data_IF_761574970883
#
_entry.id   IF_761574970883
#
_cell.length_a   1.000
_cell.length_b   1.000
_cell.length_c   1.000
_cell.angle_alpha   90.00
_cell.angle_beta   90.00
_cell.angle_gamma   90.00
#
_symmetry.space_group_name_H-M   'P 1'
#
loop_
_entity.id
_entity.type
_entity.pdbx_description
1 polymer ?
#
# COMPACT_ATOMS: atom_id res chain seq x y z
N UNK A 1 9.58 -13.59 -3.44
CA UNK A 1 8.96 -12.66 -3.25
C UNK A 1 8.78 -11.29 -4.97
N UNK A 2 7.63 -11.29 -5.01
CA UNK A 2 7.16 -11.05 -6.74
C UNK A 2 7.39 -9.57 -6.96
N UNK A 3 7.47 -8.96 -8.14
CA UNK A 3 7.69 -7.51 -8.73
C UNK A 3 6.35 -6.63 -7.60
N UNK A 4 5.11 -7.90 -7.55
CA UNK A 4 3.97 -6.83 -7.09
C UNK A 4 4.19 -6.75 -5.50
N UNK A 5 4.69 -7.24 -4.68
CA UNK A 5 5.02 -7.67 -3.27
C UNK A 5 6.07 -6.42 -3.28
N UNK A 6 6.87 -6.82 -3.69
CA UNK A 6 8.22 -6.12 -3.95
C UNK A 6 7.38 -4.12 -4.34
N UNK A 7 6.61 -3.88 -4.78
CA UNK A 7 5.86 -2.67 -5.07
C UNK A 7 5.40 -2.62 -3.94
N UNK A 8 4.49 -2.92 -3.53
CA UNK A 8 3.50 -2.93 -2.39
C UNK A 8 4.86 -2.95 -1.12
N UNK A 9 5.41 -3.47 -0.49
CA UNK A 9 6.56 -3.35 0.41
C UNK A 9 7.39 -1.66 0.02
N UNK A 10 7.68 -1.41 -1.01
CA UNK A 10 8.86 0.13 -0.93
C UNK A 10 7.82 1.28 -0.60
N UNK A 11 6.01 0.93 -1.91
CA UNK A 11 5.41 1.86 -1.20
C UNK A 11 5.09 2.21 0.27
N UNK A 12 4.68 1.31 0.64
CA UNK A 12 4.10 1.52 1.94
C UNK A 12 5.37 1.64 2.85
N UNK A 13 6.68 1.02 2.88
CA UNK A 13 7.98 1.70 3.52
C UNK A 13 8.31 2.69 3.10
N UNK A 14 8.13 3.56 2.40
CA UNK A 14 8.30 5.19 2.05
C UNK A 14 7.52 6.47 2.50
N UNK A 15 6.11 5.39 3.30
CA UNK A 15 5.53 6.50 4.01
C UNK A 15 5.96 7.09 5.27
N UNK A 16 5.86 8.20 5.11
CA UNK A 16 6.38 9.11 6.31
C UNK A 16 5.29 9.11 8.02
N UNK A 17 6.20 9.36 8.83
CA UNK A 17 4.91 9.90 9.91
C UNK A 17 3.83 10.75 9.73
N UNK A 18 2.70 10.27 9.49
CA UNK A 18 1.67 11.19 9.66
C UNK A 18 1.06 10.61 8.19
N UNK A 19 1.26 10.35 7.38
CA UNK A 19 1.25 9.96 5.43
C UNK A 19 0.26 9.01 5.91
N UNK A 20 -0.84 9.52 4.81
CA UNK A 20 -1.91 8.63 4.70
C UNK A 20 -1.48 7.40 3.31
N UNK A 21 -1.61 6.40 3.81
CA UNK A 21 -1.75 5.60 2.54
C UNK A 21 -3.08 5.67 1.46
N UNK A 22 -2.60 5.93 0.27
CA UNK A 22 -3.39 5.90 -0.89
C UNK A 22 -3.96 4.80 -1.77
N UNK A 23 -4.88 4.00 -1.74
CA UNK A 23 -4.79 2.81 -2.10
C UNK A 23 -5.50 3.22 -4.02
N UNK A 24 -5.06 4.29 -4.23
CA UNK A 24 -5.42 4.42 -5.90
C UNK A 24 -4.13 4.58 -6.38
N UNK A 25 -3.03 4.99 -5.49
CA UNK A 25 -1.62 5.11 -5.88
C UNK A 25 -1.26 3.79 -6.10
N UNK A 26 -1.48 3.21 -5.07
CA UNK A 26 -0.86 1.68 -5.14
C UNK A 26 -1.68 0.96 -6.21
N UNK A 27 -2.75 0.79 -6.65
CA UNK A 27 -2.98 0.53 -7.71
C UNK A 27 -2.55 0.73 -8.86
N UNK A 28 -2.32 1.89 -8.70
CA UNK A 28 -2.08 2.58 -10.14
C UNK A 28 -0.20 2.12 -10.34
N UNK A 29 0.78 2.05 -9.48
CA UNK A 29 1.71 1.47 -9.01
C UNK A 29 2.19 -0.13 -9.41
N UNK A 30 0.60 -1.02 -9.54
CA UNK A 30 1.04 -2.59 -9.56
C UNK A 30 0.24 -2.35 -11.25
N UNK A 31 -0.50 -2.02 -11.66
CA UNK A 31 -1.28 -1.94 -13.28
C UNK A 31 0.16 -1.35 -13.75
N UNK A 32 1.18 -0.84 -13.54
CA UNK A 32 2.03 -0.32 -14.51
C UNK A 32 3.52 -1.21 -14.88
N UNK A 33 3.06 -2.82 -13.65
CA UNK A 33 3.65 -3.78 -13.67
C UNK A 33 3.74 -4.31 -15.08
N UNK A 34 4.97 -4.63 -15.91
CA UNK A 34 4.12 -5.88 -16.72
C UNK A 34 3.14 -6.76 -16.69
N UNK A 35 2.24 -7.44 -17.76
CA UNK A 35 1.35 -8.26 -17.43
C UNK A 35 0.48 -8.46 -16.61
N UNK A 36 0.35 -7.33 -15.46
CA UNK A 36 -0.81 -6.72 -14.91
C UNK A 36 -2.06 -6.05 -15.80
N UNK A 37 -3.39 -7.10 -15.72
CA UNK A 37 -4.14 -5.90 -16.06
C UNK A 37 -5.36 -5.86 -15.73
N UNK A 38 -5.44 -6.54 -14.20
CA UNK A 38 -6.67 -6.06 -13.32
C UNK A 38 -5.71 -6.19 -12.12
N UNK A 39 -6.13 -5.31 -10.90
CA UNK A 39 -5.61 -5.44 -9.56
C UNK A 39 -7.02 -5.66 -8.34
N UNK A 40 -6.89 -6.70 -8.06
CA UNK A 40 -8.10 -6.32 -6.78
C UNK A 40 -7.39 -6.14 -5.17
N UNK A 41 -7.62 -4.91 -4.47
CA UNK A 41 -6.70 -4.71 -3.27
C UNK A 41 -7.98 -4.74 -2.23
N UNK A 42 -7.41 -5.42 -1.23
CA UNK A 42 -8.19 -5.21 -0.12
C UNK A 42 -7.15 -5.25 1.27
N UNK A 43 -7.45 -3.71 2.33
CA UNK A 43 -8.97 -3.22 2.03
C UNK A 43 -8.64 -2.11 0.31
N UNK A 44 -9.91 -1.85 0.41
CA UNK A 44 -9.47 -1.11 -1.16
C UNK A 44 -10.37 0.45 -0.81
N UNK A 45 -9.19 1.00 0.57
CA UNK A 45 -9.61 2.56 0.61
C UNK A 45 -8.01 2.97 1.14
N UNK A 46 -8.12 4.56 1.28
CA UNK A 46 -7.08 5.20 1.88
C UNK A 46 -7.22 4.77 3.24
N UNK A 47 -5.28 4.63 4.12
CA UNK A 47 -5.94 4.58 5.79
C UNK A 47 -4.76 5.75 5.71
N UNK A 48 -5.39 6.47 7.03
CA UNK A 48 -5.26 7.54 7.42
C UNK A 48 -4.55 7.02 8.75
N UNK A 49 -3.34 7.33 9.20
CA UNK A 49 -2.80 6.76 10.83
C UNK A 49 -2.89 7.92 11.67
N UNK A 50 -3.45 7.21 13.05
CA UNK A 50 -4.16 8.24 14.36
C UNK A 50 -2.73 9.33 14.05
N UNK A 51 -3.69 10.37 14.23
CA UNK A 51 -2.96 11.68 14.77
C UNK A 51 -3.79 12.80 15.90
N UNK A 52 -2.94 12.81 16.40
CA UNK A 52 -3.62 13.88 17.75
C UNK A 52 -1.86 14.58 17.91
N UNK A 53 -2.91 15.73 19.00
CA UNK A 53 -1.22 16.41 19.50
C UNK A 53 -0.59 15.74 20.13
N UNK A 54 -0.46 14.77 20.92
CA UNK A 54 0.74 13.89 21.38
C UNK A 54 0.78 12.73 20.57
N UNK A 55 0.69 12.47 19.25
CA UNK A 55 0.81 11.40 18.54
C UNK A 55 0.79 11.11 17.34
N UNK A 56 2.24 11.17 16.52
CA UNK A 56 2.09 11.08 15.38
C UNK A 56 1.83 9.84 15.06
N UNK A 57 1.02 9.42 14.35
CA UNK A 57 1.05 7.50 13.92
C UNK A 57 1.62 7.01 12.62
N UNK A 58 2.34 6.17 12.28
CA UNK A 58 2.96 5.85 11.27
C UNK A 58 2.45 4.30 11.06
N UNK A 59 1.90 4.01 9.56
CA UNK A 59 1.38 3.02 8.74
C UNK A 59 2.55 1.72 8.44
N UNK A 60 2.46 1.10 9.32
CA UNK A 60 3.12 -0.04 8.35
C UNK A 60 2.59 -1.60 7.95
N UNK A 61 3.29 -2.30 6.80
CA UNK A 61 2.57 -3.09 6.59
C UNK A 61 2.14 -4.35 7.69
N UNK A 62 1.36 -4.86 7.92
CA UNK A 62 1.35 -6.50 8.65
C UNK A 62 1.36 -7.48 7.30
N UNK A 63 0.74 -8.45 7.72
CA UNK A 63 0.07 -9.15 6.79
C UNK A 63 0.03 -8.85 5.37
N UNK A 64 0.87 -9.33 4.15
CA UNK A 64 0.82 -9.28 2.65
C UNK A 64 0.76 -10.71 2.29
N UNK A 65 -0.89 -10.59 1.76
CA UNK A 65 -1.38 -11.65 0.93
C UNK A 65 -1.13 -11.62 -0.74
N UNK A 66 -0.59 -12.53 -1.28
CA UNK A 66 -0.65 -11.64 -2.68
C UNK A 66 -0.81 -13.32 -3.56
N UNK A 67 -1.89 -12.92 -4.38
CA UNK A 67 -2.38 -14.56 -5.13
C UNK A 67 -2.71 -13.79 -6.57
N UNK A 68 -2.33 -14.74 -7.65
CA UNK A 68 -2.55 -14.85 -8.95
C UNK A 68 -4.02 -15.57 -8.82
N UNK A 69 -5.02 -14.57 -9.80
CA UNK A 69 -6.23 -15.18 -10.00
C UNK A 69 -5.57 -15.72 -11.73
#
# INVERSE_FOLDING_TARGET
QTDVEKVIRDYVGLLKPGETFVASTLVSQIRALPGVTDVQLTPATNQAPTLNVFVTGWLRIGTLTVTML
#
